data_IF_206510190069
#
_entry.id   IF_206510190069
#
_cell.length_a   1.000
_cell.length_b   1.000
_cell.length_c   1.000
_cell.angle_alpha   90.00
_cell.angle_beta   90.00
_cell.angle_gamma   90.00
#
_symmetry.space_group_name_H-M   'P 1'
#
loop_
_entity.id
_entity.type
_entity.pdbx_description
1 polymer ?
#
# COMPACT_ATOMS: atom_id res chain seq x y z
N UNK A 1 -1.13 -28.05 -10.99
CA UNK A 1 -1.45 -28.40 -12.64
C UNK A 1 -1.57 -26.31 -12.53
N UNK A 2 -0.40 -25.52 -13.26
CA UNK A 2 -0.75 -23.92 -13.79
C UNK A 2 -1.41 -24.00 -14.71
N UNK A 3 -2.73 -23.52 -13.68
CA UNK A 3 -3.48 -22.60 -14.67
C UNK A 3 -2.79 -20.93 -14.62
N UNK A 4 -1.63 -20.77 -14.89
CA UNK A 4 -1.58 -19.68 -14.74
C UNK A 4 -2.17 -18.93 -16.31
N UNK A 5 -2.53 -17.58 -15.72
CA UNK A 5 -2.93 -16.84 -16.83
C UNK A 5 -1.86 -16.44 -17.54
N UNK A 6 -1.98 -17.24 -18.28
CA UNK A 6 -1.19 -17.06 -19.87
C UNK A 6 -1.84 -16.01 -20.59
N UNK A 7 -1.63 -14.93 -20.35
CA UNK A 7 -1.58 -13.43 -21.17
C UNK A 7 -3.43 -12.88 -21.10
N UNK A 8 -3.67 -13.13 -20.20
CA UNK A 8 -5.18 -13.30 -19.15
C UNK A 8 -5.52 -12.27 -18.29
N UNK A 9 -4.09 -11.50 -17.52
CA UNK A 9 -4.77 -10.84 -16.40
C UNK A 9 -5.28 -9.80 -16.50
N UNK A 10 -4.71 -8.67 -17.36
CA UNK A 10 -5.53 -7.06 -17.62
C UNK A 10 -6.92 -7.77 -18.73
N UNK A 11 -7.82 -7.28 -18.43
CA UNK A 11 -9.55 -7.88 -19.41
C UNK A 11 -9.08 -6.67 -20.35
N UNK A 12 -9.78 -6.16 -21.46
CA UNK A 12 -9.92 -5.52 -22.05
C UNK A 12 -8.90 -4.29 -22.31
N UNK A 13 -7.39 -4.63 -22.41
CA UNK A 13 -6.42 -3.67 -22.45
C UNK A 13 -6.44 -2.95 -23.46
N UNK A 14 -6.45 -1.58 -23.59
CA UNK A 14 -6.26 -0.76 -24.83
C UNK A 14 -5.23 0.12 -24.81
N UNK A 15 -4.49 0.66 -26.16
CA UNK A 15 -3.51 1.36 -26.41
C UNK A 15 -3.12 2.62 -25.35
N UNK A 16 -4.14 3.63 -25.09
CA UNK A 16 -4.29 4.51 -24.38
C UNK A 16 -3.70 4.04 -23.00
N UNK A 17 -4.16 2.79 -22.27
CA UNK A 17 -3.10 2.46 -20.84
C UNK A 17 -1.23 2.81 -21.22
N UNK A 18 -0.82 2.04 -21.86
CA UNK A 18 0.56 2.00 -22.39
C UNK A 18 0.71 3.59 -22.51
N UNK A 19 -0.07 4.35 -23.29
CA UNK A 19 0.29 5.93 -23.32
C UNK A 19 0.27 6.52 -21.78
N UNK A 20 -0.95 6.81 -21.13
CA UNK A 20 -1.13 7.18 -20.16
C UNK A 20 0.09 6.51 -18.90
N UNK A 21 0.71 5.40 -19.03
CA UNK A 21 1.66 4.76 -18.00
C UNK A 21 2.61 6.16 -17.61
N UNK A 22 2.83 6.31 -16.50
CA UNK A 22 3.55 7.28 -15.56
C UNK A 22 3.12 8.67 -15.58
N UNK A 23 1.89 8.77 -16.39
CA UNK A 23 1.48 10.21 -16.21
C UNK A 23 -0.03 10.78 -16.04
N UNK A 24 -1.13 9.97 -15.97
CA UNK A 24 -2.31 9.46 -15.85
C UNK A 24 -2.72 8.46 -15.10
N UNK A 25 -4.25 8.90 -14.44
CA UNK A 25 -4.34 7.82 -13.74
C UNK A 25 -5.14 6.56 -14.32
N UNK A 26 -4.83 5.46 -14.32
CA UNK A 26 -5.48 4.55 -15.12
C UNK A 26 -6.64 3.34 -14.67
N UNK A 27 -7.85 3.42 -14.43
CA UNK A 27 -8.54 2.77 -14.30
C UNK A 27 -8.85 1.42 -15.40
N UNK A 28 -8.49 0.15 -14.39
CA UNK A 28 -8.62 -1.11 -15.73
C UNK A 28 -8.86 -2.28 -15.50
N UNK A 29 -9.05 -2.90 -16.42
CA UNK A 29 -10.10 -4.48 -15.73
C UNK A 29 -9.24 -5.26 -15.83
N UNK A 30 -9.42 -6.28 -14.70
CA UNK A 30 -8.55 -7.25 -14.61
C UNK A 30 -9.38 -8.64 -14.43
N UNK A 31 -8.84 -9.95 -14.26
CA UNK A 31 -9.33 -11.51 -14.16
C UNK A 31 -9.47 -11.51 -12.83
N UNK A 32 -8.27 -11.35 -11.88
CA UNK A 32 -7.79 -11.81 -10.71
C UNK A 32 -8.87 -12.05 -9.70
N UNK A 33 -10.19 -11.13 -10.15
CA UNK A 33 -11.18 -11.37 -9.08
C UNK A 33 -11.87 -12.86 -9.03
N UNK A 34 -11.46 -13.63 -10.56
CA UNK A 34 -11.78 -14.77 -10.77
C UNK A 34 -10.84 -15.79 -10.65
N UNK A 35 -9.82 -15.56 -9.59
CA UNK A 35 -8.40 -16.85 -9.26
C UNK A 35 -8.88 -17.52 -8.34
N UNK A 36 -8.65 -18.47 -8.57
CA UNK A 36 -8.72 -19.68 -7.27
C UNK A 36 -7.93 -19.18 -6.26
N UNK A 37 -6.73 -18.71 -6.23
CA UNK A 37 -6.18 -17.91 -5.18
C UNK A 37 -6.35 -16.99 -4.22
N UNK A 38 -8.07 -16.18 -4.59
CA UNK A 38 -8.72 -15.25 -4.09
C UNK A 38 -10.37 -15.79 -2.95
N UNK A 39 -10.41 -17.08 -3.29
CA UNK A 39 -11.79 -18.12 -2.56
C UNK A 39 -11.36 -17.84 -1.31
N UNK A 40 -12.25 -18.09 -0.21
CA UNK A 40 -12.43 -18.05 1.20
C UNK A 40 -11.57 -19.12 1.60
N UNK A 41 -11.36 -20.35 0.74
CA UNK A 41 -10.84 -21.43 1.37
C UNK A 41 -8.95 -21.10 1.06
N UNK A 42 -8.81 -20.55 -0.27
CA UNK A 42 -7.71 -20.34 -0.07
C UNK A 42 -6.83 -19.11 0.52
N UNK A 43 -7.92 -18.37 0.56
CA UNK A 43 -7.65 -16.73 1.79
C UNK A 43 -7.31 -17.50 3.29
N UNK A 44 -7.97 -18.63 3.70
CA UNK A 44 -8.41 -18.90 4.59
C UNK A 44 -6.76 -20.25 5.04
N UNK A 45 -6.35 -20.45 4.20
CA UNK A 45 -5.59 -21.22 4.25
C UNK A 45 -4.40 -20.53 4.73
N UNK A 46 -3.88 -19.22 3.53
CA UNK A 46 -3.24 -18.65 3.37
C UNK A 46 -2.71 -17.77 5.05
N UNK A 47 -4.17 -17.20 5.35
CA UNK A 47 -4.41 -17.00 7.01
C UNK A 47 -3.96 -17.64 8.05
N UNK A 48 -3.82 -19.22 8.02
CA UNK A 48 -3.16 -20.07 8.61
C UNK A 48 -1.92 -20.61 8.41
N UNK A 49 -1.01 -20.15 7.30
CA UNK A 49 0.12 -20.30 7.30
C UNK A 49 0.81 -19.17 7.37
N UNK A 50 0.91 -17.80 7.15
CA UNK A 50 1.59 -16.97 7.24
C UNK A 50 1.82 -16.75 8.72
N UNK A 51 3.41 -16.01 8.70
CA UNK A 51 4.05 -16.03 9.92
C UNK A 51 3.80 -14.80 10.72
N UNK A 52 3.87 -14.82 12.28
CA UNK A 52 3.54 -13.38 12.68
C UNK A 52 4.05 -12.43 11.86
N UNK A 53 5.78 -12.02 11.60
CA UNK A 53 6.11 -10.74 11.36
C UNK A 53 5.53 -10.35 9.81
N UNK A 54 4.55 -11.10 8.66
CA UNK A 54 4.71 -10.88 7.36
C UNK A 54 2.79 -10.74 7.67
N UNK A 55 1.85 -10.64 8.44
CA UNK A 55 0.97 -9.82 9.05
C UNK A 55 0.72 -8.84 9.77
N UNK A 56 -0.19 -8.10 9.56
CA UNK A 56 -0.91 -6.73 10.17
C UNK A 56 -2.26 -7.01 10.82
N UNK A 57 -2.92 -7.32 11.47
CA UNK A 57 -4.08 -6.82 12.11
C UNK A 57 -4.55 -5.76 13.40
N UNK A 58 -5.58 -4.74 12.61
CA UNK A 58 -5.41 -3.46 13.04
C UNK A 58 -6.87 -3.56 13.58
N UNK A 59 -7.59 -2.94 14.15
CA UNK A 59 -9.20 -2.07 14.18
C UNK A 59 -8.82 -0.52 14.94
N UNK A 60 -9.94 0.09 14.39
CA UNK A 60 -10.05 1.84 14.85
C UNK A 60 -10.27 1.72 17.13
N UNK A 61 -9.74 2.16 17.56
CA UNK A 61 -9.95 2.83 18.89
C UNK A 61 -11.43 3.92 18.82
N UNK A 62 -12.66 3.36 18.97
CA UNK A 62 -13.42 4.27 20.08
C UNK A 62 -13.25 4.13 21.32
N UNK A 63 -12.43 5.25 21.92
CA UNK A 63 -12.68 5.72 23.17
C UNK A 63 -13.63 7.65 23.81
N UNK A 64 -13.86 7.40 25.11
CA UNK A 64 -14.54 8.19 25.25
C UNK A 64 -13.78 9.68 25.08
N UNK A 65 -12.37 10.01 25.17
CA UNK A 65 -11.84 11.15 25.35
C UNK A 65 -10.87 11.19 24.40
N UNK A 66 -10.76 10.33 23.27
CA UNK A 66 -9.63 10.18 22.64
C UNK A 66 -9.33 10.73 20.95
N UNK A 67 -8.22 10.67 20.04
CA UNK A 67 -8.34 10.49 18.80
C UNK A 67 -8.34 9.46 18.25
N UNK A 68 -9.50 8.92 17.26
CA UNK A 68 -9.34 7.34 16.60
C UNK A 68 -8.03 6.87 16.64
N UNK A 69 -7.29 5.70 17.39
CA UNK A 69 -6.35 5.70 17.06
C UNK A 69 -6.12 4.19 16.47
N UNK A 70 -5.35 3.98 15.06
CA UNK A 70 -5.05 2.60 14.90
C UNK A 70 -4.45 1.56 16.62
N UNK A 71 -5.03 0.79 16.54
CA UNK A 71 -4.60 -0.14 16.96
C UNK A 71 -3.44 -1.33 16.33
N UNK A 72 -2.96 -2.41 17.04
CA UNK A 72 -2.24 -3.88 16.10
C UNK A 72 -2.52 -4.82 16.96
N UNK A 73 -3.21 -5.94 16.72
CA UNK A 73 -3.65 -7.22 17.58
C UNK A 73 -2.98 -8.46 16.41
N UNK A 74 -3.40 -9.72 16.67
CA UNK A 74 -3.45 -10.41 16.58
C UNK A 74 -4.58 -11.87 16.33
N UNK A 75 -4.30 -13.03 15.86
CA UNK A 75 -5.09 -13.79 15.08
C UNK A 75 -6.06 -14.31 16.53
N UNK A 76 -5.29 -14.81 17.50
CA UNK A 76 -6.07 -15.06 18.99
C UNK A 76 -6.54 -16.95 18.32
N UNK A 77 -5.74 -17.43 17.77
CA UNK A 77 -5.55 -18.45 17.99
C UNK A 77 -6.92 -19.05 16.48
N UNK A 78 -7.76 -18.61 15.86
CA UNK A 78 -8.56 -18.85 15.42
C UNK A 78 -8.31 -19.23 13.96
N UNK A 79 -9.08 -20.50 13.17
CA UNK A 79 -8.47 -20.98 11.81
C UNK A 79 -8.97 -19.73 11.01
N UNK A 80 -8.46 -20.13 9.80
CA UNK A 80 -8.70 -18.51 8.45
C UNK A 80 -10.13 -18.44 8.23
N UNK A 81 -10.92 -19.48 8.24
CA UNK A 81 -12.57 -19.01 7.95
C UNK A 81 -12.95 -17.98 9.15
N UNK A 82 -12.52 -18.56 10.25
CA UNK A 82 -13.10 -17.60 11.31
C UNK A 82 -12.75 -16.32 11.72
N UNK A 83 -11.38 -16.06 11.09
CA UNK A 83 -10.43 -14.80 10.78
C UNK A 83 -11.21 -13.89 10.00
N UNK A 84 -12.03 -14.91 8.23
CA UNK A 84 -12.57 -13.63 7.10
C UNK A 84 -14.27 -13.65 8.12
N UNK A 85 -14.38 -14.21 8.56
CA UNK A 85 -15.69 -14.19 9.44
C UNK A 85 -16.05 -13.28 10.38
N UNK A 86 -14.96 -12.96 11.19
CA UNK A 86 -14.54 -12.29 11.81
C UNK A 86 -14.47 -10.30 11.46
N UNK A 87 -13.40 -10.60 10.07
CA UNK A 87 -13.69 -9.56 9.28
C UNK A 87 -14.67 -9.07 9.03
N UNK A 88 -15.63 -9.77 8.02
CA UNK A 88 -16.59 -9.57 7.63
C UNK A 88 -17.91 -8.85 8.52
N UNK A 89 -17.56 -9.05 10.32
CA UNK A 89 -18.54 -8.45 11.11
C UNK A 89 -18.15 -7.33 12.08
N UNK A 90 -16.77 -7.54 12.72
CA UNK A 90 -16.20 -6.47 12.94
C UNK A 90 -15.76 -5.03 12.66
N UNK A 91 -15.20 -4.59 12.70
CA UNK A 91 -13.83 -3.48 12.32
C UNK A 91 -12.55 -3.69 12.84
N UNK A 92 -12.35 -4.43 11.59
CA UNK A 92 -10.77 -4.93 11.81
C UNK A 92 -10.20 -5.39 10.15
N UNK A 93 -9.17 -4.96 9.64
CA UNK A 93 -8.67 -5.15 8.57
C UNK A 93 -7.39 -5.80 9.00
N UNK A 94 -6.89 -7.23 7.87
CA UNK A 94 -5.77 -8.02 8.10
C UNK A 94 -5.35 -7.29 6.76
N UNK A 95 -3.79 -7.24 7.12
CA UNK A 95 -2.95 -6.64 5.78
C UNK A 95 -1.91 -7.62 6.00
N UNK A 96 -1.82 -8.69 4.72
CA UNK A 96 -1.05 -10.03 4.43
C UNK A 96 0.00 -9.60 3.74
N UNK A 97 1.74 -9.39 4.22
CA UNK A 97 2.59 -8.68 3.25
C UNK A 97 3.59 -10.12 3.06
N UNK A 98 3.46 -9.81 1.80
CA UNK A 98 4.64 -10.87 0.89
C UNK A 98 3.89 -12.61 1.12
N UNK A 99 2.54 -12.17 0.57
CA UNK A 99 1.94 -14.20 0.81
C UNK A 99 2.60 -15.30 -0.04
N UNK A 100 3.75 -14.63 -0.83
CA UNK A 100 4.49 -15.48 -1.13
C UNK A 100 5.40 -16.62 -0.36
N UNK A 101 5.70 -15.83 0.47
CA UNK A 101 6.60 -16.88 1.54
C UNK A 101 5.52 -17.86 2.24
N UNK A 102 4.37 -17.87 2.40
CA UNK A 102 3.26 -19.08 2.81
C UNK A 102 2.90 -19.45 1.77
N UNK A 103 2.35 -19.22 0.53
CA UNK A 103 2.38 -19.65 -0.46
C UNK A 103 2.94 -19.14 -1.83
N UNK A 104 3.96 -19.72 -2.10
CA UNK A 104 4.73 -19.90 -4.09
C UNK A 104 3.89 -19.10 -5.15
N UNK A 105 2.46 -19.67 -4.87
CA UNK A 105 1.72 -19.30 -6.06
C UNK A 105 1.37 -18.12 -6.20
N UNK A 106 1.33 -17.10 -5.25
CA UNK A 106 1.23 -15.38 -4.97
C UNK A 106 2.18 -14.85 -5.58
N UNK A 107 3.79 -15.61 -5.68
CA UNK A 107 4.68 -15.17 -5.92
C UNK A 107 5.15 -15.09 -7.76
N UNK A 108 4.40 -16.67 -8.41
CA UNK A 108 4.52 -16.56 -9.55
C UNK A 108 3.55 -15.67 -10.24
N UNK A 109 1.98 -15.27 -9.55
CA UNK A 109 1.12 -14.22 -9.93
C UNK A 109 1.89 -12.88 -10.11
N UNK A 110 2.44 -12.84 -9.11
CA UNK A 110 2.82 -11.08 -8.49
C UNK A 110 4.27 -10.95 -9.92
N UNK A 111 5.12 -12.14 -10.47
CA UNK A 111 5.76 -11.95 -11.23
C UNK A 111 4.83 -11.78 -12.78
N UNK A 112 3.81 -12.43 -13.02
CA UNK A 112 3.15 -12.69 -14.45
C UNK A 112 2.91 -11.22 -14.46
N UNK A 113 2.12 -10.75 -13.35
CA UNK A 113 1.70 -9.31 -13.39
C UNK A 113 2.06 -8.40 -13.86
N UNK A 114 3.48 -7.84 -13.45
CA UNK A 114 4.72 -7.44 -13.88
C UNK A 114 4.82 -7.61 -15.36
N UNK A 115 5.17 -8.66 -15.25
CA UNK A 115 5.34 -9.30 -16.98
C UNK A 115 4.54 -8.56 -18.17
N UNK A 116 3.08 -8.99 -17.77
CA UNK A 116 2.21 -8.29 -18.68
C UNK A 116 2.30 -6.90 -18.82
N UNK A 117 2.57 -5.61 -17.76
CA UNK A 117 2.64 -4.21 -18.10
C UNK A 117 4.32 -4.44 -18.60
N UNK A 118 5.35 -5.03 -18.52
CA UNK A 118 6.45 -4.56 -18.89
C UNK A 118 6.51 -5.32 -20.39
N UNK A 119 5.37 -6.32 -20.89
CA UNK A 119 5.26 -6.37 -22.43
C UNK A 119 4.31 -5.47 -22.69
N UNK A 120 3.55 -4.83 -22.23
CA UNK A 120 2.27 -3.75 -22.57
C UNK A 120 2.86 -2.21 -22.63
N UNK A 121 3.48 -1.84 -22.00
CA UNK A 121 4.02 -0.63 -21.81
C UNK A 121 5.63 -0.77 -22.34
N UNK A 122 5.43 -0.03 -23.28
CA UNK A 122 7.54 0.16 -23.58
C UNK A 122 8.35 0.62 -23.10
N UNK A 123 9.30 0.06 -23.23
CA UNK A 123 10.45 0.72 -21.75
C UNK A 123 10.42 0.49 -20.51
N UNK A 124 9.14 -0.02 -19.79
CA UNK A 124 9.23 -0.29 -18.83
C UNK A 124 9.75 -1.44 -18.49
N UNK A 125 10.46 -1.00 -16.87
CA UNK A 125 11.42 -1.90 -16.63
C UNK A 125 11.53 -1.74 -15.28
N UNK A 126 10.68 -3.05 -14.24
CA UNK A 126 10.27 -3.04 -12.86
C UNK A 126 11.25 -3.93 -12.01
N UNK A 127 11.15 -3.60 -11.06
CA UNK A 127 12.11 -3.97 -10.06
C UNK A 127 11.55 -4.23 -8.23
N UNK A 128 11.83 -5.49 -7.43
CA UNK A 128 11.41 -5.43 -5.93
C UNK A 128 9.77 -5.18 -6.17
N UNK A 129 9.27 -5.99 -6.76
CA UNK A 129 7.92 -6.78 -6.73
C UNK A 129 7.39 -6.69 -5.27
N UNK A 130 6.47 -6.23 -4.92
CA UNK A 130 6.12 -6.56 -3.54
C UNK A 130 4.70 -6.60 -3.55
N UNK A 131 3.59 -7.67 -2.99
CA UNK A 131 2.20 -7.92 -2.73
C UNK A 131 1.98 -7.69 -1.09
N UNK A 132 1.08 -7.19 -1.49
CA UNK A 132 0.05 -7.03 0.02
C UNK A 132 -1.41 -7.34 -0.31
N UNK A 133 -1.77 -8.12 0.47
CA UNK A 133 -3.65 -8.74 0.34
C UNK A 133 -4.12 -8.32 1.61
N UNK A 134 -5.27 -6.91 1.00
CA UNK A 134 -5.91 -6.65 2.67
C UNK A 134 -7.36 -7.33 2.05
N UNK A 135 -7.42 -7.86 3.79
CA UNK A 135 -8.95 -8.23 3.59
C UNK A 135 -9.18 -7.47 5.18
N UNK A 136 -10.73 -6.88 4.69
CA UNK A 136 -10.92 -5.69 5.65
C UNK A 136 -12.67 -5.30 5.93
N UNK A 137 -12.91 -5.02 6.78
CA UNK A 137 -14.51 -5.03 7.59
C UNK A 137 -15.06 -3.62 6.35
N UNK A 138 -16.53 -3.98 6.52
CA UNK A 138 -17.28 -2.77 6.15
C UNK A 138 -16.57 -1.23 6.34
N UNK A 139 -16.96 -0.45 5.83
CA UNK A 139 -16.48 1.12 6.00
C UNK A 139 -14.92 1.58 6.65
N UNK A 140 -14.02 0.39 6.51
CA UNK A 140 -12.71 0.80 6.89
C UNK A 140 -11.80 1.58 6.20
N UNK A 141 -11.41 2.75 6.44
CA UNK A 141 -11.41 3.91 5.71
C UNK A 141 -9.08 3.75 6.38
N UNK A 142 -8.54 4.22 4.97
CA UNK A 142 -7.01 4.74 5.35
C UNK A 142 -7.31 5.73 4.87
N UNK A 143 -6.41 6.60 5.91
CA UNK A 143 -6.10 8.21 5.83
C UNK A 143 -5.74 8.65 4.52
N UNK A 144 -5.77 9.73 4.54
CA UNK A 144 -4.78 10.72 3.42
C UNK A 144 -3.78 9.90 3.52
N UNK A 145 -2.68 9.61 2.55
CA UNK A 145 -1.62 9.28 2.24
C UNK A 145 -1.02 9.41 1.16
N UNK A 146 0.62 9.71 0.89
CA UNK A 146 1.32 8.89 -0.10
C UNK A 146 2.20 7.92 0.25
N UNK A 147 2.68 7.11 -1.28
CA UNK A 147 2.90 5.94 -1.38
C UNK A 147 5.13 6.55 -1.39
N UNK A 148 6.16 5.54 -1.06
CA UNK A 148 7.34 5.83 -1.50
C UNK A 148 7.19 5.06 -2.60
N UNK A 149 7.53 3.43 -2.78
CA UNK A 149 7.01 2.96 -4.39
C UNK A 149 6.20 3.09 -5.06
N UNK A 150 6.19 2.72 -6.36
CA UNK A 150 5.04 2.53 -7.28
C UNK A 150 4.21 1.89 -6.78
N UNK A 151 2.94 1.89 -7.35
CA UNK A 151 1.39 1.42 -6.69
C UNK A 151 0.47 0.81 -7.62
N UNK A 152 -0.16 -0.15 -7.35
CA UNK A 152 -1.17 -0.33 -7.83
C UNK A 152 -2.28 -0.93 -7.24
N UNK A 153 -3.39 -1.05 -6.99
CA UNK A 153 -4.68 -1.41 -6.32
C UNK A 153 -5.44 -2.29 -7.08
N UNK A 154 -6.11 -3.19 -6.92
CA UNK A 154 -6.85 -4.17 -7.36
C UNK A 154 -7.75 -4.33 -6.45
N UNK A 155 -9.18 -4.58 -7.05
CA UNK A 155 -10.21 -4.74 -6.18
C UNK A 155 -11.00 -6.37 -6.79
N UNK A 156 -10.58 -7.11 -5.87
CA UNK A 156 -10.90 -8.50 -5.76
C UNK A 156 -12.38 -8.75 -5.42
N UNK A 157 -13.04 -8.44 -4.42
CA UNK A 157 -14.32 -8.23 -3.68
C UNK A 157 -14.84 -7.21 -2.88
N UNK A 158 -15.88 -7.17 -3.35
CA UNK A 158 -16.55 -5.68 -2.22
C UNK A 158 -16.41 -4.60 -2.92
N UNK A 159 -16.59 -3.25 -2.64
CA UNK A 159 -16.36 -2.06 -3.43
C UNK A 159 -15.44 -1.11 -2.54
N UNK A 160 -14.87 -0.44 -3.01
CA UNK A 160 -13.87 0.39 -2.42
C UNK A 160 -14.10 1.93 -3.43
N UNK A 161 -13.64 2.55 -2.33
CA UNK A 161 -13.89 4.39 -3.26
C UNK A 161 -12.52 4.61 -2.95
N UNK A 162 -11.71 5.45 -3.53
CA UNK A 162 -10.65 5.72 -3.98
C UNK A 162 -10.91 7.39 -4.18
N UNK A 163 -9.83 8.14 -3.33
CA UNK A 163 -9.90 9.33 -3.90
C UNK A 163 -8.21 9.92 -3.96
N UNK A 164 -7.94 10.37 -5.55
CA UNK A 164 -6.36 10.43 -5.48
C UNK A 164 -6.31 11.63 -5.77
N UNK A 165 -5.44 12.33 -5.47
CA UNK A 165 -5.30 14.20 -5.32
C UNK A 165 -3.82 14.59 -6.09
N UNK A 166 -3.27 15.42 -6.59
CA UNK A 166 -2.73 15.82 -7.58
C UNK A 166 -1.07 15.48 -7.14
N UNK A 167 -0.10 15.88 -7.47
CA UNK A 167 1.45 15.48 -6.96
C UNK A 167 1.83 16.71 -6.63
N UNK A 168 1.19 18.05 -6.64
CA UNK A 168 1.61 19.34 -6.67
C UNK A 168 0.92 20.34 -5.38
N UNK A 169 1.81 20.98 -4.93
CA UNK A 169 1.17 21.84 -3.71
C UNK A 169 -0.42 22.25 -4.09
N UNK A 170 -1.25 22.30 -3.30
CA UNK A 170 -1.37 22.22 -2.07
C UNK A 170 -1.32 20.85 -1.50
N UNK A 171 -2.01 19.71 -2.58
CA UNK A 171 -2.15 18.08 -1.97
C UNK A 171 -0.49 17.92 -1.62
N UNK A 172 0.32 18.15 -2.19
CA UNK A 172 1.78 17.25 -1.74
C UNK A 172 2.71 18.53 -1.42
N UNK A 173 2.86 18.38 -0.24
CA UNK A 173 4.01 19.73 -0.11
C UNK A 173 5.08 19.20 -0.03
N UNK A 174 6.42 19.78 -0.60
CA UNK A 174 7.80 19.00 -1.25
C UNK A 174 8.10 18.58 0.18
N UNK A 175 8.10 19.42 1.83
CA UNK A 175 8.34 19.15 2.83
C UNK A 175 7.66 17.66 3.50
N UNK A 176 6.77 17.53 3.00
CA UNK A 176 6.23 16.38 3.75
C UNK A 176 6.55 15.17 3.03
N UNK A 177 6.66 14.72 1.68
CA UNK A 177 7.28 13.56 0.87
C UNK A 177 8.65 13.61 0.97
N UNK A 178 9.59 15.03 1.70
CA UNK A 178 11.09 14.44 2.14
C UNK A 178 10.86 13.64 3.43
N UNK A 179 10.11 14.31 4.34
CA UNK A 179 10.02 13.74 5.93
C UNK A 179 9.46 12.17 5.64
N UNK A 180 8.63 11.99 4.59
CA UNK A 180 8.03 11.02 4.47
C UNK A 180 9.42 9.83 4.29
N UNK A 181 9.76 9.97 3.10
CA UNK A 181 11.38 9.35 2.56
C UNK A 181 12.29 8.98 4.02
N UNK A 182 12.49 10.49 4.30
CA UNK A 182 13.63 10.57 4.93
C UNK A 182 12.79 9.15 6.53
N UNK A 183 11.82 9.01 6.88
CA UNK A 183 11.07 8.23 8.00
C UNK A 183 10.51 9.20 8.95
N UNK A 184 10.89 10.53 8.88
CA UNK A 184 10.23 11.63 10.01
C UNK A 184 9.35 11.90 10.06
N UNK A 185 7.91 11.57 9.04
CA UNK A 185 6.81 11.36 8.95
C UNK A 185 6.00 10.14 8.87
N UNK A 186 5.35 9.69 9.23
CA UNK A 186 4.17 8.27 9.12
C UNK A 186 3.48 9.12 7.98
N UNK A 187 3.28 7.87 6.91
CA UNK A 187 2.36 7.84 5.96
C UNK A 187 1.05 8.46 6.03
N UNK A 188 0.26 8.25 7.09
CA UNK A 188 -0.44 8.12 7.51
C UNK A 188 -0.75 9.53 8.33
N UNK A 189 -0.24 10.31 8.46
CA UNK A 189 0.36 11.54 9.21
C UNK A 189 0.59 12.50 7.90
N UNK A 190 0.53 12.84 6.67
CA UNK A 190 0.31 13.59 6.14
C UNK A 190 -0.40 14.73 5.85
N UNK A 191 -0.26 16.35 5.89
CA UNK A 191 -0.98 17.19 6.02
C UNK A 191 -2.49 17.44 5.32
N UNK A 192 -3.69 16.92 5.91
CA UNK A 192 -4.60 16.80 5.14
C UNK A 192 -5.78 17.85 6.18
N UNK A 193 -6.63 17.89 4.83
CA UNK A 193 -7.87 19.13 5.19
C UNK A 193 -8.89 18.67 4.02
N UNK A 194 -10.30 18.79 4.76
CA UNK A 194 -10.86 18.55 3.98
C UNK A 194 -11.25 19.75 2.29
N UNK A 195 -10.90 20.37 2.64
CA UNK A 195 -11.23 21.37 1.05
C UNK A 195 -9.65 20.59 0.24
N UNK A 196 -8.91 19.91 0.42
CA UNK A 196 -8.50 18.86 -0.59
C UNK A 196 -9.14 17.83 -1.28
N UNK A 197 -10.20 17.52 -0.97
CA UNK A 197 -11.20 16.80 -1.32
C UNK A 197 -11.78 17.57 -2.69
N UNK A 198 -11.88 19.20 -2.93
CA UNK A 198 -12.09 19.77 -4.20
C UNK A 198 -11.16 19.64 -5.67
N UNK A 199 -10.26 18.99 -5.52
CA UNK A 199 -9.00 18.44 -5.95
C UNK A 199 -8.95 16.76 -6.59
N UNK A 200 -9.99 16.11 -5.62
CA UNK A 200 -9.80 14.98 -5.65
C UNK A 200 -10.38 13.85 -7.21
N UNK A 201 -9.46 13.49 -7.71
CA UNK A 201 -10.29 12.48 -8.45
C UNK A 201 -10.48 11.48 -7.74
N UNK A 202 -11.85 10.66 -7.78
CA UNK A 202 -12.75 10.16 -7.18
C UNK A 202 -13.11 8.90 -8.04
N UNK A 203 -13.14 7.23 -7.30
CA UNK A 203 -13.14 6.45 -8.73
C UNK A 203 -13.71 5.36 -7.52
N UNK A 204 -14.85 4.76 -8.10
CA UNK A 204 -15.58 3.51 -7.28
C UNK A 204 -14.99 2.39 -7.81
N UNK A 205 -14.00 1.55 -7.01
CA UNK A 205 -13.55 -0.02 -7.80
C UNK A 205 -14.53 -1.13 -7.11
N UNK A 206 -15.08 -1.99 -8.31
CA UNK A 206 -15.50 -2.77 -8.19
C UNK A 206 -14.90 -4.28 -8.53
N UNK A 207 -15.43 -5.21 -8.08
CA UNK A 207 -14.45 -6.53 -8.65
C UNK A 207 -14.22 -7.06 -9.64
N UNK A 208 -12.67 -7.00 -10.08
CA UNK A 208 -12.20 -6.51 -11.31
C UNK A 208 -11.69 -5.20 -12.10
N UNK A 209 -12.00 -4.50 -11.43
CA UNK A 209 -10.96 -3.13 -11.41
C UNK A 209 -10.09 -2.95 -10.77
N UNK A 210 -8.59 -2.28 -11.44
CA UNK A 210 -7.65 -1.91 -10.72
C UNK A 210 -7.18 -0.60 -10.94
N UNK A 211 -7.03 0.44 -10.34
CA UNK A 211 -6.56 1.78 -10.49
C UNK A 211 -4.77 1.85 -9.79
N UNK A 212 -4.30 2.40 -11.16
CA UNK A 212 -3.18 2.50 -11.24
C UNK A 212 -3.13 4.35 -11.20
N UNK A 213 -1.87 5.19 -10.68
CA UNK A 213 -1.65 6.32 -10.47
C UNK A 213 -0.02 6.80 -10.81
N UNK A 214 0.47 8.29 -11.26
CA UNK A 214 1.83 8.38 -11.19
C UNK A 214 2.07 8.42 -9.68
N UNK A 215 3.60 8.59 -9.26
CA UNK A 215 4.56 8.18 -8.30
C UNK A 215 4.31 9.34 -7.45
N UNK A 216 3.90 9.11 -5.83
CA UNK A 216 3.77 10.11 -5.23
C UNK A 216 2.56 10.93 -4.89
N UNK A 217 1.39 10.34 -6.01
CA UNK A 217 0.13 11.09 -5.62
C UNK A 217 -0.17 10.56 -4.58
N UNK A 218 -0.98 11.68 -3.82
CA UNK A 218 -1.85 11.00 -2.62
C UNK A 218 -3.07 10.39 -2.70
N UNK A 219 -3.47 9.72 -1.80
CA UNK A 219 -4.79 9.03 -2.16
C UNK A 219 -5.20 8.85 -0.74
N UNK A 220 -6.56 8.75 -0.58
CA UNK A 220 -7.40 7.88 0.93
C UNK A 220 -8.22 7.07 -0.05
N UNK A 221 -8.76 5.89 0.52
CA UNK A 221 -9.80 5.02 0.74
C UNK A 221 -10.60 4.63 1.56
N UNK A 222 -11.42 4.48 1.23
CA UNK A 222 -13.01 3.87 1.97
C UNK A 222 -13.47 2.80 1.68
N UNK A 223 -13.75 1.61 2.23
CA UNK A 223 -14.65 0.61 1.98
C UNK A 223 -16.08 0.81 2.16
N UNK A 224 -16.71 0.31 1.20
CA UNK A 224 -18.52 0.54 1.18
C UNK A 224 -18.60 -0.81 2.44
N UNK A 225 -19.98 -0.72 2.08
CA UNK A 225 -20.93 -1.30 3.18
C UNK A 225 -20.49 -3.06 3.17
N UNK A 226 -19.17 -4.05 3.01
CA UNK A 226 -19.32 -5.17 2.67
C UNK A 226 -17.91 -5.78 3.12
N UNK A 227 -17.60 -6.82 2.79
CA UNK A 227 -16.47 -7.16 3.19
C UNK A 227 -15.70 -6.80 1.57
N UNK A 228 -14.30 -6.52 2.36
CA UNK A 228 -13.69 -6.02 1.28
C UNK A 228 -12.23 -6.70 0.87
N UNK A 229 -11.90 -7.24 -0.42
CA UNK A 229 -10.73 -7.82 -0.35
C UNK A 229 -9.69 -7.15 -1.82
N UNK A 230 -8.22 -6.51 -1.45
CA UNK A 230 -8.01 -6.35 -2.14
C UNK A 230 -6.67 -6.26 -2.15
N UNK A 231 -5.55 -6.71 -3.49
CA UNK A 231 -4.32 -6.38 -3.68
C UNK A 231 -3.69 -4.95 -3.88
N UNK A 232 -2.71 -4.59 -3.05
CA UNK A 232 -2.03 -3.67 -3.26
C UNK A 232 -0.68 -4.53 -4.00
N UNK A 233 0.00 -4.06 -5.52
CA UNK A 233 1.50 -4.06 -5.60
C UNK A 233 2.79 -3.16 -5.82
N UNK A 234 3.63 -3.52 -5.67
CA UNK A 234 4.34 -2.04 -6.27
C UNK A 234 5.82 -2.66 -6.80
N UNK A 235 6.21 -1.45 -6.92
CA UNK A 235 7.89 -1.83 -7.90
C UNK A 235 8.43 -0.76 -7.32
N UNK A 236 9.80 -0.81 -8.39
CA UNK A 236 10.44 0.52 -8.62
C UNK A 236 10.89 -0.20 -9.93
N UNK A 237 11.33 1.32 -10.31
CA UNK A 237 12.31 1.58 -11.43
C UNK A 237 13.25 2.78 -11.58
N UNK A 238 14.18 2.58 -12.25
CA UNK A 238 15.40 3.33 -12.05
C UNK A 238 14.62 5.24 -12.10
N UNK A 239 13.42 5.30 -12.17
CA UNK A 239 13.35 6.81 -12.28
C UNK A 239 12.65 7.05 -11.00
N UNK A 240 12.00 5.71 -10.42
CA UNK A 240 11.59 6.19 -9.10
C UNK A 240 12.46 5.96 -8.04
N UNK A 241 13.85 5.03 -8.33
CA UNK A 241 14.83 5.12 -7.29
C UNK A 241 15.47 6.67 -7.53
N UNK A 242 15.53 7.27 -9.01
CA UNK A 242 16.22 8.44 -8.95
C UNK A 242 15.12 9.67 -8.20
N UNK A 243 14.04 9.49 -8.41
CA UNK A 243 12.80 10.38 -7.56
C UNK A 243 12.93 10.00 -6.20
N UNK A 244 13.49 8.94 -5.23
CA UNK A 244 13.46 8.74 -4.31
C UNK A 244 14.73 8.94 -3.74
N UNK A 245 15.84 9.39 -4.20
CA UNK A 245 17.15 9.58 -4.22
C UNK A 245 17.27 11.40 -3.76
N UNK A 246 16.48 12.10 -5.07
CA UNK A 246 16.65 13.27 -4.96
C UNK A 246 15.68 13.82 -4.12
N UNK A 247 14.91 13.14 -3.41
CA UNK A 247 13.56 13.87 -2.72
C UNK A 247 14.59 13.51 -0.70
N UNK A 248 15.29 12.71 -0.81
CA UNK A 248 16.37 12.34 0.48
C UNK A 248 17.17 13.15 0.66
N UNK A 249 18.02 13.14 -0.74
CA UNK A 249 18.67 14.56 -0.92
C UNK A 249 18.19 16.02 -0.49
N UNK A 250 16.84 16.27 -1.12
CA UNK A 250 16.72 17.37 -0.20
C UNK A 250 15.87 18.03 0.99
N UNK A 251 15.70 16.56 1.75
CA UNK A 251 15.11 16.74 2.74
C UNK A 251 16.68 16.71 3.96
N UNK A 252 17.56 16.30 3.66
CA UNK A 252 18.81 16.48 4.42
C UNK A 252 19.51 17.99 3.82
N UNK A 253 19.39 18.18 2.60
CA UNK A 253 19.81 19.65 2.49
C UNK A 253 18.92 20.77 2.97
N UNK A 254 17.60 20.31 3.11
CA UNK A 254 16.49 21.59 4.13
C UNK A 254 17.11 21.57 4.92
N UNK A 255 17.73 20.13 5.79
CA UNK A 255 17.85 19.86 7.34
C UNK A 255 19.64 20.65 7.55
N UNK A 256 19.72 20.71 6.49
CA UNK A 256 21.28 21.97 6.99
C UNK A 256 20.85 23.54 6.13
N UNK A 257 19.88 23.85 6.13
CA UNK A 257 19.19 25.24 6.19
C UNK A 257 19.44 25.99 4.71
N UNK A 258 19.22 24.64 3.98
CA UNK A 258 18.85 25.25 2.34
C UNK A 258 17.27 25.02 1.96
N UNK A 259 17.02 26.41 0.97
CA UNK A 259 15.54 26.60 0.98
C UNK A 259 15.65 26.67 -0.62
N UNK A 260 14.19 26.45 -1.06
CA UNK A 260 14.02 26.78 -2.70
C UNK A 260 14.49 25.19 -3.74
N UNK A 261 14.76 24.21 -2.67
CA UNK A 261 14.80 23.25 -3.41
C UNK A 261 13.88 21.93 -4.53
N UNK A 262 14.30 22.32 -5.71
CA UNK A 262 13.62 21.59 -6.74
C UNK A 262 13.87 20.29 -6.85
N UNK A 263 12.56 19.65 -7.03
CA UNK A 263 12.74 18.13 -7.17
C UNK A 263 13.06 18.26 -9.09
N UNK A 264 14.15 17.21 -9.38
CA UNK A 264 14.76 17.11 -10.44
C UNK A 264 14.59 15.14 -10.50
N UNK A 265 13.84 15.56 -12.11
CA UNK A 265 13.63 13.61 -12.56
C UNK A 265 14.52 13.00 -13.29
N UNK A 266 15.76 13.57 -13.57
CA UNK A 266 17.13 13.22 -13.96
C UNK A 266 18.29 14.26 -14.27
N UNK A 267 19.37 13.90 -15.48
CA UNK A 267 20.45 14.93 -15.57
C UNK A 267 21.16 15.18 -14.46
N UNK A 268 22.02 15.98 -14.50
CA UNK A 268 23.63 16.40 -13.95
C UNK A 268 23.24 16.31 -12.18
N UNK A 269 22.35 17.27 -12.09
CA UNK A 269 22.01 17.59 -10.30
C UNK A 269 20.93 16.87 -10.29
N UNK A 270 20.53 15.31 -10.97
CA UNK A 270 19.74 14.43 -9.96
C UNK A 270 20.85 13.66 -9.69
N UNK A 271 21.95 13.58 -10.29
CA UNK A 271 23.15 12.47 -10.28
C UNK A 271 23.70 13.20 -9.06
N UNK A 272 24.22 14.16 -9.06
CA UNK A 272 25.10 14.88 -7.85
C UNK A 272 23.80 14.73 -6.92
N UNK A 273 23.02 14.61 -6.83
CA UNK A 273 21.56 14.61 -5.58
C UNK A 273 21.77 13.24 -4.84
N UNK A 274 21.60 12.15 -6.09
CA UNK A 274 21.70 10.58 -5.82
C UNK A 274 22.95 10.14 -4.99
N UNK A 275 24.45 11.01 -5.63
CA UNK A 275 25.49 11.10 -4.55
C UNK A 275 25.18 11.16 -3.28
N UNK A 276 24.72 12.11 -2.98
CA UNK A 276 24.96 12.52 -1.57
C UNK A 276 23.89 12.31 -0.64
N UNK A 277 22.79 11.30 -1.53
CA UNK A 277 21.82 10.73 -0.95
C UNK A 277 22.43 9.04 -0.16
N UNK A 278 23.53 8.76 -1.56
CA UNK A 278 24.12 7.16 -1.15
C UNK A 278 25.27 7.86 0.19
N UNK A 279 26.00 8.74 -0.14
CA UNK A 279 27.22 9.27 1.10
C UNK A 279 26.25 9.04 2.33
N UNK A 280 25.20 9.90 2.70
CA UNK A 280 24.46 9.97 3.70
C UNK A 280 24.06 8.61 4.00
N UNK A 281 23.87 7.87 3.23
CA UNK A 281 23.08 6.23 3.74
C UNK A 281 24.55 5.57 4.06
N UNK A 282 25.33 5.35 3.50
CA UNK A 282 27.14 4.78 3.48
C UNK A 282 27.43 5.23 5.43
N UNK A 283 26.97 6.36 5.13
CA UNK A 283 28.02 6.72 6.22
C UNK A 283 27.35 6.44 7.67
N UNK A 284 26.63 6.38 8.02
CA UNK A 284 25.63 5.71 9.41
C UNK A 284 24.78 6.72 9.77
N UNK A 285 24.58 8.09 9.39
CA UNK A 285 24.81 9.13 9.85
C UNK A 285 22.69 9.19 9.95
N UNK A 286 22.51 8.62 9.56
CA UNK A 286 20.84 8.01 8.90
C UNK A 286 20.07 6.98 9.50
N UNK A 287 20.49 6.30 10.38
CA UNK A 287 19.65 4.72 11.15
C UNK A 287 18.40 5.33 11.05
N UNK A 288 17.68 4.85 10.94
CA UNK A 288 16.22 4.79 11.40
C UNK A 288 16.40 3.66 12.55
N UNK A 289 15.62 4.17 13.64
CA UNK A 289 15.25 3.15 14.75
C UNK A 289 14.50 2.69 14.30
N UNK A 290 13.94 0.94 14.80
CA UNK A 290 12.98 0.58 14.91
C UNK A 290 12.27 0.66 15.91
N UNK A 291 10.87 1.03 15.28
CA UNK A 291 9.94 1.22 16.19
C UNK A 291 9.27 -0.33 16.57
N UNK A 292 9.35 -0.94 17.59
CA UNK A 292 8.34 -1.74 17.92
C UNK A 292 6.85 -1.54 17.92
N UNK A 293 6.02 -2.82 17.54
CA UNK A 293 4.87 -2.37 17.35
C UNK A 293 4.12 -3.38 18.27
N UNK A 294 3.59 -2.70 19.23
CA UNK A 294 2.59 -3.01 20.27
C UNK A 294 1.55 -3.77 19.97
N UNK A 295 1.29 -5.17 20.36
CA UNK A 295 -0.16 -6.12 19.85
C UNK A 295 -0.69 -5.72 21.58
N UNK A 296 -1.84 -5.36 21.31
CA UNK A 296 -2.54 -4.54 22.55
C UNK A 296 -4.03 -5.50 22.51
N UNK A 297 -4.36 -6.29 21.09
CA UNK A 297 -5.38 -7.12 21.58
C UNK A 297 -5.43 -8.57 20.50
N UNK A 298 -6.80 -9.32 20.60
CA UNK A 298 -6.63 -10.25 19.86
C UNK A 298 -8.27 -10.20 18.78
N UNK A 299 -8.14 -10.66 17.83
CA UNK A 299 -9.29 -11.19 16.74
C UNK A 299 -10.04 -11.92 17.96
N UNK A 300 -11.42 -11.83 18.12
CA UNK A 300 -12.67 -12.38 19.01
C UNK A 300 -13.90 -12.30 18.57
N UNK A 301 -14.35 -13.50 17.63
CA UNK A 301 -15.77 -13.23 17.26
C UNK A 301 -17.08 -12.82 18.34
N UNK A 302 -16.71 -13.79 19.19
CA UNK A 302 -17.67 -12.99 20.11
C UNK A 302 -17.41 -11.79 20.90
N UNK A 303 -16.57 -11.28 20.64
CA UNK A 303 -16.77 -9.84 21.16
C UNK A 303 -17.22 -8.51 20.13
N UNK A 304 -17.46 -7.42 20.96
CA UNK A 304 -18.08 -6.40 19.82
C UNK A 304 -17.14 -6.02 19.06
N UNK A 305 -17.50 -5.55 17.91
CA UNK A 305 -16.46 -5.62 16.75
C UNK A 305 -15.09 -6.34 16.59
N UNK A 306 -16.02 -7.89 17.07
CA UNK A 306 -14.71 -8.79 16.87
C UNK A 306 -13.52 -8.54 17.27
N UNK A 307 -13.33 -7.66 18.68
CA UNK A 307 -11.61 -7.52 19.01
C UNK A 307 -11.89 -7.45 20.42
N UNK A 308 -11.37 -8.83 21.24
CA UNK A 308 -10.54 -9.02 22.68
C UNK A 308 -9.07 -8.07 23.39
N UNK A 309 -9.25 -7.32 24.31
CA UNK A 309 -8.35 -6.56 24.95
C UNK A 309 -7.24 -8.02 25.26
N UNK A 310 -5.85 -7.93 25.18
CA UNK A 310 -4.85 -8.49 25.67
C UNK A 310 -3.78 -7.88 26.48
N UNK A 311 -3.15 -8.62 27.40
CA UNK A 311 -1.86 -8.05 28.18
C UNK A 311 -0.94 -7.36 26.82
N UNK A 312 -0.75 -6.15 26.41
CA UNK A 312 0.14 -5.93 25.93
C UNK A 312 1.41 -6.39 25.95
N UNK A 313 2.40 -6.52 24.27
CA UNK A 313 3.43 -6.87 24.07
C UNK A 313 4.22 -6.34 22.76
N UNK A 314 5.24 -6.57 22.99
CA UNK A 314 6.46 -5.51 21.60
C UNK A 314 6.34 -6.90 21.08
N UNK A 315 6.31 -6.96 19.08
CA UNK A 315 7.00 -7.42 18.50
C UNK A 315 8.10 -6.50 17.49
N UNK A 316 9.29 -6.69 17.49
CA UNK A 316 10.33 -6.30 16.31
C UNK A 316 10.39 -7.19 15.47
N UNK A 317 10.15 -6.06 14.20
CA UNK A 317 10.96 -6.51 12.78
C UNK A 317 12.26 -7.00 12.60
#
# INVERSE_FOLDING_TARGET
MRDITTGHIMADWKPEYAAGWGREQLMMRHNLHRSELFTNEALAKLLEAVERQDYHVNTRSSGADGPKRRREGEFGGLSGMELIDAVQKGDIWINLRAPQKANSAYGDLLEDIFREFEMRVPGLKTYRHIMTILISSPNVYVPYHADVPGQMLWQIRGKKRVWVYPAEPPYLPQPAIEKLILGELHETDMPYSEALDNGANVYDLEPGYMLYWPLNLPHRVENMDCLNVSITTEHYTNDIRTSYAVHYANGMLRKAGFSNLKHQEGGPVALAKTGLAAAVKFSGLHRKAEKPYTIDFKVDPSAPSSVSDITPYEVRK
#
